data_IF_399858768661
#
_entry.id   IF_399858768661
#
_cell.length_a   1.000
_cell.length_b   1.000
_cell.length_c   1.000
_cell.angle_alpha   90.00
_cell.angle_beta   90.00
_cell.angle_gamma   90.00
#
_symmetry.space_group_name_H-M   'P 1'
#
loop_
_entity.id
_entity.type
_entity.pdbx_description
1 polymer ?
#
# COMPACT_ATOMS: atom_id res chain seq x y z
N UNK A 1 -67.72 59.19 -24.96
CA UNK A 1 -66.38 57.87 -25.05
C UNK A 1 -65.68 58.54 -23.88
N UNK A 2 -66.04 57.27 -22.55
CA UNK A 2 -66.09 57.18 -21.47
C UNK A 2 -64.99 56.51 -21.20
N UNK A 3 -64.22 57.28 -19.86
CA UNK A 3 -63.07 56.31 -18.67
C UNK A 3 -63.48 54.93 -18.19
N UNK A 4 -62.89 53.88 -17.63
CA UNK A 4 -62.06 53.63 -16.63
C UNK A 4 -61.21 52.28 -16.65
N UNK A 5 -61.15 52.46 -15.84
CA UNK A 5 -59.44 51.27 -15.34
C UNK A 5 -59.85 50.05 -15.48
N UNK A 6 -58.99 49.43 -15.35
CA UNK A 6 -58.29 48.25 -13.96
C UNK A 6 -57.40 47.08 -14.73
N UNK A 7 -56.29 46.88 -13.98
CA UNK A 7 -54.95 46.15 -13.98
C UNK A 7 -54.94 44.74 -14.08
N UNK A 8 -53.75 44.40 -14.70
CA UNK A 8 -53.58 42.35 -14.86
C UNK A 8 -51.93 42.72 -15.41
N UNK A 9 -51.53 42.53 -14.14
CA UNK A 9 -50.08 41.72 -14.03
C UNK A 9 -50.01 40.06 -14.81
N UNK A 10 -49.22 39.96 -15.56
CA UNK A 10 -48.82 38.92 -16.18
C UNK A 10 -47.35 38.86 -15.61
N UNK A 11 -46.80 37.45 -15.68
CA UNK A 11 -45.71 37.25 -15.07
C UNK A 11 -45.11 36.73 -16.48
N UNK A 12 -43.58 36.94 -16.76
CA UNK A 12 -42.50 36.50 -17.81
C UNK A 12 -42.20 34.93 -17.24
N UNK A 13 -42.26 34.31 -17.83
CA UNK A 13 -41.56 33.11 -17.38
C UNK A 13 -40.30 33.06 -18.49
N UNK A 14 -38.84 33.04 -18.09
CA UNK A 14 -37.63 32.96 -18.40
C UNK A 14 -37.44 31.27 -18.18
N UNK A 15 -37.72 31.14 -19.58
CA UNK A 15 -37.08 29.54 -19.89
C UNK A 15 -35.35 30.30 -19.89
N UNK A 16 -34.63 29.52 -19.27
CA UNK A 16 -33.35 29.15 -19.20
C UNK A 16 -33.11 27.63 -19.90
N UNK A 17 -32.82 27.41 -20.86
CA UNK A 17 -32.35 26.26 -21.75
C UNK A 17 -30.33 25.97 -20.88
N UNK A 18 -30.27 25.43 -20.14
CA UNK A 18 -29.15 25.04 -19.59
C UNK A 18 -28.86 23.47 -20.69
N UNK A 19 -27.48 23.82 -21.76
CA UNK A 19 -26.98 23.50 -22.28
C UNK A 19 -26.07 22.62 -21.33
N UNK A 20 -26.54 21.44 -21.02
CA UNK A 20 -25.36 20.12 -20.25
C UNK A 20 -24.38 20.28 -21.06
N UNK A 21 -23.19 20.84 -21.45
CA UNK A 21 -22.01 20.06 -21.39
C UNK A 21 -21.87 18.82 -21.39
N UNK A 22 -22.09 17.44 -21.88
CA UNK A 22 -21.11 16.70 -21.44
C UNK A 22 -20.43 16.39 -21.43
N UNK A 23 -19.65 16.11 -20.28
CA UNK A 23 -17.71 15.94 -19.88
C UNK A 23 -18.15 14.80 -20.00
N UNK A 24 -17.23 14.92 -21.56
CA UNK A 24 -16.66 13.33 -22.24
C UNK A 24 -15.38 13.41 -21.04
N UNK A 25 -15.41 12.52 -20.31
CA UNK A 25 -15.04 12.00 -19.41
C UNK A 25 -13.76 10.56 -20.80
N UNK A 26 -13.23 11.06 -20.90
CA UNK A 26 -12.07 10.40 -21.90
C UNK A 26 -11.53 9.19 -20.46
N UNK A 27 -12.24 8.27 -20.16
CA UNK A 27 -11.76 6.76 -20.03
C UNK A 27 -10.39 6.31 -21.07
N UNK A 28 -9.44 6.89 -20.69
CA UNK A 28 -7.99 6.41 -21.12
C UNK A 28 -7.97 5.12 -20.70
N UNK A 29 -8.85 4.11 -21.27
CA UNK A 29 -8.36 2.66 -21.15
C UNK A 29 -6.84 2.33 -21.99
N UNK A 30 -5.69 2.55 -20.67
CA UNK A 30 -4.51 2.48 -21.29
C UNK A 30 -4.24 0.74 -22.00
N UNK A 31 -4.06 0.13 -22.34
CA UNK A 31 -4.07 -0.96 -23.27
C UNK A 31 -2.17 -0.95 -22.43
N UNK A 32 -1.86 -2.06 -21.18
CA UNK A 32 -0.66 -1.87 -21.23
C UNK A 32 -0.14 -2.64 -21.96
N UNK A 33 0.91 -2.25 -22.55
CA UNK A 33 2.11 -2.87 -23.89
C UNK A 33 3.43 -2.38 -23.49
N UNK A 34 3.56 -0.98 -22.75
CA UNK A 34 4.89 -0.65 -22.33
C UNK A 34 4.77 0.26 -21.33
N UNK A 35 5.53 1.22 -20.68
CA UNK A 35 5.68 1.89 -19.10
C UNK A 35 6.09 3.06 -20.50
N UNK A 36 5.84 4.61 -20.23
CA UNK A 36 6.44 5.91 -21.67
C UNK A 36 7.92 5.96 -20.78
N UNK A 37 8.79 5.72 -21.89
CA UNK A 37 10.14 6.29 -21.87
C UNK A 37 10.28 7.40 -21.55
N UNK A 38 11.39 7.57 -20.42
CA UNK A 38 12.68 8.76 -19.81
C UNK A 38 13.51 8.77 -19.70
N UNK A 39 13.99 9.75 -19.90
CA UNK A 39 15.46 9.89 -20.27
C UNK A 39 16.32 11.30 -19.23
N UNK A 40 17.56 10.77 -18.46
CA UNK A 40 17.79 12.40 -17.81
C UNK A 40 18.58 12.65 -18.84
N UNK A 41 18.72 13.83 -19.37
CA UNK A 41 19.18 14.25 -20.71
C UNK A 41 20.35 15.22 -20.08
N UNK A 42 20.15 15.81 -19.02
CA UNK A 42 21.55 16.47 -18.50
C UNK A 42 21.13 16.63 -17.05
N UNK A 43 22.58 15.74 -16.39
CA UNK A 43 22.35 15.98 -15.00
C UNK A 43 24.10 16.61 -13.94
N UNK A 44 23.74 17.47 -13.36
CA UNK A 44 24.99 18.59 -13.14
C UNK A 44 25.08 18.82 -11.40
N UNK A 45 26.51 18.71 -10.98
CA UNK A 45 26.73 18.29 -9.28
C UNK A 45 27.54 17.17 -8.76
N UNK A 46 26.41 16.90 -7.89
CA UNK A 46 26.95 15.47 -7.12
C UNK A 46 26.77 14.27 -8.15
N UNK A 47 27.59 13.64 -8.70
CA UNK A 47 27.25 12.48 -9.75
C UNK A 47 26.42 11.27 -8.84
N UNK A 48 26.77 10.49 -7.26
CA UNK A 48 26.09 9.93 -6.38
C UNK A 48 24.83 10.08 -6.76
N UNK A 49 24.41 11.72 -6.85
CA UNK A 49 22.40 11.77 -6.54
C UNK A 49 22.08 11.65 -7.85
N UNK A 50 23.06 12.03 -8.87
CA UNK A 50 22.69 11.33 -10.11
C UNK A 50 22.11 9.76 -10.78
N UNK A 51 22.91 9.33 -10.10
CA UNK A 51 22.89 7.82 -10.37
C UNK A 51 21.89 7.33 -9.44
N UNK A 52 21.80 7.70 -7.90
CA UNK A 52 20.68 7.44 -7.35
C UNK A 52 19.04 7.78 -8.00
N UNK A 53 19.16 9.10 -8.37
CA UNK A 53 17.80 9.29 -9.55
C UNK A 53 17.53 8.24 -10.18
N UNK A 54 18.79 8.23 -11.58
CA UNK A 54 18.10 6.88 -12.25
C UNK A 54 17.86 5.66 -11.69
N UNK A 55 18.45 5.49 -10.74
CA UNK A 55 18.48 3.94 -10.14
C UNK A 55 16.68 4.15 -9.21
N UNK A 56 16.64 4.77 -8.35
CA UNK A 56 14.90 4.97 -8.36
C UNK A 56 13.85 5.55 -9.25
N UNK A 57 14.12 6.16 -10.13
CA UNK A 57 13.19 6.00 -11.60
C UNK A 57 13.18 4.89 -12.37
N UNK A 58 14.42 4.24 -12.21
CA UNK A 58 14.04 2.63 -12.73
C UNK A 58 13.19 1.71 -11.81
N UNK A 59 13.75 1.85 -10.20
CA UNK A 59 13.14 0.92 -9.77
C UNK A 59 11.46 1.13 -8.97
N UNK A 60 10.96 2.68 -9.56
CA UNK A 60 9.45 3.38 -9.53
C UNK A 60 8.92 1.87 -10.21
N UNK A 61 9.07 1.37 -11.62
CA UNK A 61 8.66 0.69 -12.45
C UNK A 61 7.68 1.68 -13.41
N UNK A 62 7.24 2.62 -13.19
CA UNK A 62 6.42 3.68 -13.59
C UNK A 62 7.03 4.38 -15.44
N UNK A 63 7.94 4.54 -15.09
CA UNK A 63 8.82 4.70 -16.42
C UNK A 63 9.70 3.69 -17.15
N UNK A 64 10.08 3.82 -18.45
CA UNK A 64 11.14 2.96 -19.02
C UNK A 64 12.68 3.96 -19.05
N UNK A 65 13.72 3.63 -18.08
CA UNK A 65 14.21 4.60 -18.31
C UNK A 65 15.01 4.34 -19.84
N UNK A 66 15.44 4.91 -20.49
CA UNK A 66 16.50 5.19 -21.47
C UNK A 66 18.36 4.94 -21.19
N UNK A 67 19.07 4.27 -21.95
CA UNK A 67 20.55 5.18 -21.79
C UNK A 67 20.79 6.35 -21.64
N UNK A 68 21.74 7.16 -21.33
CA UNK A 68 22.61 8.28 -21.33
C UNK A 68 22.47 8.70 -23.07
N UNK A 69 23.03 7.77 -23.56
CA UNK A 69 23.20 8.56 -25.20
C UNK A 69 21.83 8.44 -26.08
N UNK A 70 20.99 7.70 -25.34
CA UNK A 70 19.38 7.98 -25.84
C UNK A 70 18.41 8.67 -25.13
N UNK A 71 19.00 9.39 -24.39
CA UNK A 71 17.52 10.21 -23.19
C UNK A 71 17.06 11.51 -24.14
N UNK A 72 17.67 11.40 -25.24
CA UNK A 72 16.92 12.85 -25.80
C UNK A 72 16.00 12.33 -26.70
N UNK A 73 15.69 10.88 -26.84
CA UNK A 73 14.74 9.97 -27.60
C UNK A 73 13.58 9.83 -26.62
N UNK A 74 13.60 10.09 -25.32
CA UNK A 74 12.60 9.60 -24.40
C UNK A 74 11.21 10.86 -24.69
N UNK A 75 10.48 10.03 -24.52
CA UNK A 75 8.75 11.12 -24.29
C UNK A 75 9.05 11.94 -22.90
N UNK A 76 9.85 11.22 -21.80
CA UNK A 76 9.90 12.61 -21.02
C UNK A 76 11.19 12.45 -20.60
N UNK A 77 11.62 13.77 -20.79
CA UNK A 77 13.28 14.30 -20.75
C UNK A 77 13.50 15.42 -19.18
N UNK A 78 14.08 14.65 -18.69
CA UNK A 78 14.63 15.18 -17.02
C UNK A 78 16.13 15.95 -17.17
N UNK A 79 15.70 17.11 -16.73
CA UNK A 79 16.95 17.64 -16.74
C UNK A 79 17.05 18.06 -15.11
N UNK A 80 18.53 17.72 -14.36
CA UNK A 80 18.19 17.84 -13.04
C UNK A 80 19.93 18.51 -12.61
N UNK A 81 20.18 19.44 -11.44
CA UNK A 81 20.85 19.98 -10.81
C UNK A 81 20.93 19.54 -9.24
N UNK A 82 22.01 19.60 -8.91
CA UNK A 82 22.12 19.52 -7.67
C UNK A 82 23.06 20.48 -7.19
N UNK A 83 22.77 20.90 -6.01
CA UNK A 83 23.45 21.65 -5.17
C UNK A 83 24.24 21.65 -3.54
N UNK A 84 25.07 22.01 -3.30
CA UNK A 84 25.26 21.56 -1.61
C UNK A 84 25.68 23.39 -0.64
N UNK A 85 24.51 24.01 -0.63
CA UNK A 85 24.38 25.41 -0.17
C UNK A 85 23.73 25.55 1.35
N UNK A 86 24.48 25.27 2.26
CA UNK A 86 23.45 25.13 2.99
C UNK A 86 22.33 23.91 3.46
N UNK A 87 22.70 23.05 3.20
CA UNK A 87 22.52 21.52 3.00
C UNK A 87 22.13 21.34 1.45
N UNK A 88 21.38 20.30 1.25
CA UNK A 88 21.42 19.33 -0.36
C UNK A 88 20.35 20.46 -1.17
N UNK A 89 20.42 20.48 -2.36
CA UNK A 89 18.97 20.68 -2.68
C UNK A 89 18.83 20.16 -4.64
N UNK A 90 18.21 19.62 -4.90
CA UNK A 90 17.60 19.13 -6.65
C UNK A 90 16.92 20.51 -6.76
N UNK A 91 17.11 20.22 -7.86
CA UNK A 91 16.19 21.20 -9.18
C UNK A 91 16.21 20.35 -10.31
N UNK A 92 14.91 19.84 -10.31
CA UNK A 92 14.95 19.18 -11.86
C UNK A 92 13.77 20.02 -12.67
N UNK A 93 13.78 19.63 -14.26
CA UNK A 93 12.73 20.40 -14.59
C UNK A 93 12.31 19.00 -15.82
N UNK A 94 10.95 18.83 -15.83
CA UNK A 94 10.61 17.50 -16.37
C UNK A 94 9.46 18.13 -17.76
N UNK A 95 10.30 17.97 -18.91
CA UNK A 95 9.53 17.58 -20.42
C UNK A 95 8.69 16.55 -20.83
N UNK A 96 7.42 16.74 -21.41
CA UNK A 96 6.85 16.06 -22.08
C UNK A 96 6.23 16.82 -23.50
N UNK A 97 5.59 16.11 -24.53
CA UNK A 97 5.27 16.59 -25.35
C UNK A 97 4.07 17.27 -25.51
N UNK A 98 3.40 17.38 -23.73
CA UNK A 98 1.95 18.23 -23.36
C UNK A 98 2.35 18.73 -22.24
N UNK A 99 3.12 18.70 -21.78
CA UNK A 99 3.63 19.57 -20.20
C UNK A 99 5.23 19.71 -20.10
N UNK A 100 5.13 20.78 -19.47
CA UNK A 100 6.62 21.12 -18.97
C UNK A 100 6.46 21.48 -16.89
N UNK A 101 7.38 21.36 -16.47
CA UNK A 101 6.95 21.64 -15.00
C UNK A 101 8.84 21.43 -14.49
N UNK A 102 8.89 22.08 -13.48
CA UNK A 102 10.03 22.65 -12.74
C UNK A 102 9.42 21.77 -11.06
N UNK A 103 10.13 20.74 -10.56
CA UNK A 103 10.00 20.82 -9.25
C UNK A 103 11.97 21.01 -8.18
N UNK A 104 11.66 21.40 -6.99
CA UNK A 104 12.83 21.62 -6.00
C UNK A 104 12.84 20.80 -4.91
N UNK A 105 13.70 20.18 -4.55
CA UNK A 105 13.47 19.30 -2.87
C UNK A 105 14.66 19.64 -2.84
N UNK A 106 14.53 20.30 -1.14
CA UNK A 106 16.03 20.08 0.01
C UNK A 106 15.92 19.38 1.26
N UNK A 107 17.06 19.06 1.45
CA UNK A 107 17.18 18.00 2.82
C UNK A 107 18.46 17.59 3.32
N UNK A 108 18.62 17.18 4.68
CA UNK A 108 19.96 17.20 4.64
C UNK A 108 20.69 15.69 3.78
N UNK A 109 19.95 15.03 3.65
CA UNK A 109 20.42 13.49 3.18
C UNK A 109 20.21 13.33 1.86
N UNK A 110 20.80 12.98 1.13
CA UNK A 110 20.66 12.85 -0.83
C UNK A 110 19.90 12.29 -1.15
N UNK A 111 19.69 10.75 -0.49
CA UNK A 111 18.67 9.70 -0.51
C UNK A 111 17.12 10.17 -0.72
N UNK A 112 17.25 11.03 0.37
CA UNK A 112 15.43 11.68 0.92
C UNK A 112 15.30 12.28 -0.53
N UNK A 113 16.32 13.87 -0.48
CA UNK A 113 15.90 14.17 -1.46
C UNK A 113 15.76 14.00 -3.13
N UNK A 114 16.60 12.69 -3.25
CA UNK A 114 16.32 12.24 -4.15
C UNK A 114 15.09 11.34 -4.13
N UNK A 115 14.32 10.82 -3.68
CA UNK A 115 13.57 9.80 -3.10
C UNK A 115 11.99 10.74 -3.25
N UNK A 116 11.89 11.94 -2.96
CA UNK A 116 11.11 13.08 -2.62
C UNK A 116 10.75 13.82 -4.06
N UNK A 117 12.04 13.88 -4.95
CA UNK A 117 11.83 13.99 -6.14
C UNK A 117 11.78 13.08 -6.95
N UNK A 118 11.69 12.13 -6.98
CA UNK A 118 11.29 10.91 -8.15
C UNK A 118 9.62 11.22 -7.45
N UNK A 119 9.01 11.29 -6.21
CA UNK A 119 7.70 11.07 -5.88
C UNK A 119 7.06 12.34 -6.56
N UNK A 120 7.71 13.67 -6.56
CA UNK A 120 7.04 14.82 -7.03
C UNK A 120 6.98 14.41 -8.41
N UNK A 121 8.05 13.47 -9.28
CA UNK A 121 7.51 13.74 -10.59
C UNK A 121 6.67 12.54 -11.02
N UNK A 122 6.51 11.22 -10.32
CA UNK A 122 5.03 10.69 -10.18
C UNK A 122 3.93 11.26 -9.92
N UNK A 123 3.81 12.12 -8.66
CA UNK A 123 2.85 12.69 -8.66
C UNK A 123 2.45 13.46 -9.47
N UNK A 124 3.20 14.10 -10.73
CA UNK A 124 2.83 14.99 -11.30
C UNK A 124 2.37 14.43 -13.32
N UNK A 125 2.86 13.31 -12.74
CA UNK A 125 2.82 12.48 -14.47
C UNK A 125 2.14 11.70 -14.10
N UNK A 126 1.45 10.64 -13.04
CA UNK A 126 0.82 9.47 -13.23
C UNK A 126 0.20 9.49 -11.41
N UNK A 127 0.19 10.49 -10.76
CA UNK A 127 -0.67 11.28 -10.02
C UNK A 127 -0.55 9.93 -8.43
N UNK A 128 0.65 9.35 -8.38
CA UNK A 128 1.61 8.38 -7.39
C UNK A 128 1.99 9.60 -6.51
N UNK A 129 1.65 9.56 -5.54
CA UNK A 129 1.65 10.93 -4.40
C UNK A 129 2.55 10.73 -3.53
N UNK A 130 3.26 9.76 -3.45
CA UNK A 130 4.73 8.94 -2.63
C UNK A 130 4.76 7.55 -2.50
N UNK A 131 5.72 7.12 -3.01
CA UNK A 131 6.13 5.50 -3.44
C UNK A 131 7.65 5.53 -2.49
N UNK A 132 8.83 6.22 -3.13
CA UNK A 132 10.14 6.06 -3.01
C UNK A 132 9.81 6.45 -1.23
N UNK A 133 9.46 7.54 -0.99
CA UNK A 133 9.59 7.79 0.51
C UNK A 133 8.99 6.98 1.74
N UNK A 134 8.11 5.83 1.11
CA UNK A 134 6.94 5.42 1.59
C UNK A 134 8.08 3.78 2.29
N UNK A 135 8.06 3.85 3.74
CA UNK A 135 8.89 2.53 4.45
C UNK A 135 8.34 1.44 4.09
N UNK A 136 8.48 0.41 3.81
CA UNK A 136 8.39 -1.14 4.02
C UNK A 136 8.73 -1.10 5.30
N UNK A 137 7.90 -1.90 6.36
CA UNK A 137 8.06 -2.67 7.67
C UNK A 137 8.74 -4.42 7.23
N UNK A 138 8.72 -5.17 8.34
CA UNK A 138 9.28 -6.19 8.07
C UNK A 138 9.61 -6.85 9.14
N UNK A 139 9.80 -8.08 9.13
CA UNK A 139 10.68 -8.51 10.41
C UNK A 139 11.54 -9.18 10.06
N UNK A 140 12.64 -9.52 11.09
CA UNK A 140 13.79 -10.24 11.09
C UNK A 140 14.04 -10.50 12.58
N UNK A 141 15.10 -11.47 12.42
CA UNK A 141 15.55 -11.93 13.49
C UNK A 141 16.80 -10.64 14.27
N UNK A 142 16.45 -10.24 15.15
CA UNK A 142 17.31 -9.18 16.40
C UNK A 142 18.10 -9.64 17.39
N UNK A 143 18.11 -8.96 18.87
CA UNK A 143 19.03 -9.45 19.20
C UNK A 143 18.23 -11.09 19.84
N UNK A 144 19.48 -11.89 20.23
CA UNK A 144 19.18 -13.15 20.58
C UNK A 144 17.93 -14.12 20.05
N UNK A 145 18.11 -13.13 18.88
CA UNK A 145 17.51 -14.25 17.92
C UNK A 145 15.93 -13.80 18.03
N UNK A 146 15.80 -13.15 18.77
CA UNK A 146 14.32 -12.49 19.07
C UNK A 146 13.69 -11.57 17.64
N UNK A 147 12.74 -12.66 17.00
CA UNK A 147 12.05 -11.53 15.78
C UNK A 147 11.49 -9.87 16.40
N UNK A 148 12.14 -9.00 15.55
CA UNK A 148 11.99 -7.54 15.60
C UNK A 148 11.06 -7.45 14.35
N UNK A 149 10.67 -5.91 14.25
CA UNK A 149 10.12 -4.89 13.51
C UNK A 149 11.41 -4.41 12.51
N UNK A 150 11.81 -4.08 11.49
CA UNK A 150 12.58 -3.15 11.06
C UNK A 150 12.10 -2.70 9.82
N UNK A 151 12.87 -1.53 9.59
CA UNK A 151 12.19 -1.00 7.92
C UNK A 151 13.28 -0.26 7.04
N UNK A 152 13.02 -0.20 5.96
CA UNK A 152 14.03 0.16 4.83
C UNK A 152 12.89 0.92 4.26
N UNK A 153 13.59 1.36 3.00
CA UNK A 153 13.13 2.32 1.51
C UNK A 153 13.18 1.13 0.45
N UNK A 154 12.36 1.11 -0.52
CA UNK A 154 12.15 0.51 -1.41
C UNK A 154 13.66 -0.21 -2.34
N UNK A 155 15.03 0.32 -2.10
CA UNK A 155 15.62 0.45 -2.49
C UNK A 155 16.89 -0.18 -1.55
N UNK A 156 15.78 -0.57 -0.60
CA UNK A 156 16.64 -1.33 0.95
C UNK A 156 17.48 -0.61 1.61
N UNK A 157 17.42 0.48 1.18
CA UNK A 157 18.17 1.77 2.27
C UNK A 157 17.36 2.09 3.33
N UNK A 158 18.15 2.86 4.40
CA UNK A 158 17.79 3.57 5.96
C UNK A 158 17.24 2.72 6.29
N UNK A 159 17.72 1.49 6.57
CA UNK A 159 17.10 0.36 7.90
C UNK A 159 17.72 0.86 8.65
N UNK A 160 16.14 0.47 9.64
CA UNK A 160 15.92 0.92 10.96
C UNK A 160 15.51 0.06 11.77
N UNK A 161 15.98 -0.24 13.15
CA UNK A 161 14.76 -1.13 14.02
C UNK A 161 13.76 -0.86 14.55
N UNK A 162 12.52 -0.85 14.61
CA UNK A 162 11.05 0.13 15.11
C UNK A 162 10.77 -0.80 16.57
N UNK A 163 11.41 -1.54 16.64
CA UNK A 163 11.17 -2.44 18.04
C UNK A 163 11.90 -2.71 19.16
N UNK A 164 11.94 -2.38 20.12
CA UNK A 164 13.08 -2.52 20.99
C UNK A 164 12.31 -3.51 22.56
N UNK A 165 11.57 -4.85 21.85
CA UNK A 165 11.04 -5.46 23.20
C UNK A 165 11.53 -6.23 23.99
N UNK A 166 12.48 -6.29 23.67
CA UNK A 166 13.18 -7.68 23.91
C UNK A 166 12.43 -8.93 23.99
N UNK A 167 11.73 -9.28 23.43
CA UNK A 167 10.26 -10.19 22.51
C UNK A 167 10.00 -10.06 21.30
N UNK A 168 9.29 -10.78 21.26
CA UNK A 168 8.78 -11.66 19.64
C UNK A 168 8.12 -10.18 19.45
N UNK A 169 8.16 -9.21 18.29
CA UNK A 169 7.26 -8.65 17.68
C UNK A 169 7.10 -9.21 15.86
N UNK A 170 6.34 -9.15 15.73
CA UNK A 170 5.61 -9.79 14.41
C UNK A 170 4.21 -8.90 13.62
N UNK A 171 4.21 -9.45 12.65
CA UNK A 171 3.00 -8.57 11.57
C UNK A 171 2.51 -7.53 11.55
N UNK A 172 3.19 -6.82 11.47
CA UNK A 172 3.19 -5.27 11.57
C UNK A 172 2.09 -4.73 10.56
N UNK A 173 1.30 -3.82 10.63
CA UNK A 173 0.06 -3.42 9.93
C UNK A 173 0.07 -1.81 10.15
N UNK A 174 0.56 -0.73 8.70
CA UNK A 174 0.48 0.06 8.95
C UNK A 174 -1.35 0.31 8.12
N UNK A 175 -1.62 1.57 9.38
CA UNK A 175 -2.88 1.97 9.01
C UNK A 175 -2.42 3.31 8.10
N UNK A 176 -1.70 3.86 8.84
CA UNK A 176 -0.90 4.98 7.64
C UNK A 176 0.23 5.87 8.21
N UNK A 177 1.28 6.76 7.08
CA UNK A 177 2.29 6.70 7.68
C UNK A 177 3.03 6.74 8.71
N UNK A 178 2.31 7.39 10.29
CA UNK A 178 2.72 7.62 10.98
C UNK A 178 2.16 6.58 12.11
N UNK A 179 1.42 5.45 11.59
CA UNK A 179 0.78 4.54 12.72
C UNK A 179 0.55 3.30 12.56
N UNK A 180 1.10 2.73 12.99
CA UNK A 180 1.44 1.12 12.80
C UNK A 180 0.93 0.14 14.26
N UNK A 181 0.19 -1.12 13.68
CA UNK A 181 0.00 -2.17 14.76
C UNK A 181 1.07 -3.09 14.93
N UNK A 182 1.19 -3.86 15.79
CA UNK A 182 1.81 -5.42 15.55
C UNK A 182 1.43 -6.19 16.61
N UNK A 183 1.93 -7.63 16.11
CA UNK A 183 1.93 -8.85 17.61
C UNK A 183 2.85 -8.80 18.20
N UNK A 184 2.71 -9.01 19.82
CA UNK A 184 3.86 -8.63 20.41
C UNK A 184 3.73 -9.80 21.56
N UNK A 185 4.29 -10.88 21.68
CA UNK A 185 4.08 -12.54 21.89
C UNK A 185 5.60 -12.18 23.30
N UNK A 186 4.89 -12.02 24.14
CA UNK A 186 6.01 -11.66 25.69
C UNK A 186 5.37 -11.92 27.16
N UNK A 187 6.02 -12.55 27.69
CA UNK A 187 5.35 -13.59 28.95
C UNK A 187 4.28 -14.34 29.32
N UNK A 188 4.32 -14.88 27.87
CA UNK A 188 3.59 -16.15 27.49
C UNK A 188 2.04 -15.46 26.96
N UNK A 189 1.78 -14.51 27.01
CA UNK A 189 0.72 -14.11 26.18
C UNK A 189 0.82 -13.01 24.51
N UNK A 190 -0.05 -13.04 24.22
CA UNK A 190 -0.04 -12.67 23.16
C UNK A 190 -0.56 -10.95 23.07
N UNK A 191 -0.02 -9.86 22.68
CA UNK A 191 -0.76 -8.65 22.68
C UNK A 191 -0.95 -7.73 21.16
N UNK A 192 -1.69 -6.87 21.11
CA UNK A 192 -1.77 -6.09 19.56
C UNK A 192 -1.23 -4.93 20.81
N UNK A 193 0.18 -3.87 20.30
CA UNK A 193 0.40 -3.18 20.51
C UNK A 193 0.33 -2.00 19.32
N UNK A 194 -0.40 -0.98 19.35
CA UNK A 194 0.27 0.73 18.62
C UNK A 194 1.48 1.26 19.01
N UNK A 195 1.54 1.22 17.27
CA UNK A 195 2.64 2.51 17.67
C UNK A 195 2.74 3.91 16.86
N UNK A 196 2.79 4.90 17.55
CA UNK A 196 3.10 6.14 17.15
C UNK A 196 4.58 6.60 16.33
N UNK A 197 4.84 6.84 14.88
CA UNK A 197 6.14 6.86 14.53
C UNK A 197 6.66 8.41 14.68
N UNK A 198 5.50 9.67 15.00
CA UNK A 198 5.76 10.67 15.05
C UNK A 198 6.44 11.20 16.71
N UNK A 199 5.43 10.59 17.00
CA UNK A 199 5.72 10.81 18.99
C UNK A 199 6.74 9.77 19.58
N UNK A 200 7.39 9.05 18.27
CA UNK A 200 8.08 7.87 19.11
C UNK A 200 7.60 6.71 20.53
N UNK A 201 6.26 6.10 20.11
CA UNK A 201 5.39 6.13 21.45
C UNK A 201 5.00 4.77 20.83
N UNK A 202 4.60 3.58 22.26
CA UNK A 202 4.15 2.51 21.76
C UNK A 202 3.52 2.34 22.91
N UNK A 203 2.35 1.72 22.86
CA UNK A 203 0.82 1.45 23.50
C UNK A 203 0.28 0.33 23.26
N UNK A 204 0.12 -0.58 24.38
CA UNK A 204 -0.49 -1.95 24.42
C UNK A 204 -2.13 -1.30 24.05
N UNK A 205 -2.41 -1.92 23.65
CA UNK A 205 -4.25 -1.78 22.65
C UNK A 205 -5.49 -2.90 22.82
N UNK A 206 -4.20 -4.48 23.33
CA UNK A 206 -5.41 -5.19 23.54
C UNK A 206 -3.98 -6.62 23.89
N UNK A 207 -5.55 -6.73 24.96
CA UNK A 207 -4.69 -7.81 25.70
C UNK A 207 -5.07 -9.03 26.79
N UNK A 208 -6.81 -9.28 26.05
CA UNK A 208 -7.46 -10.09 26.21
C UNK A 208 -6.70 -11.70 26.66
N UNK A 209 -7.53 -12.93 27.79
CA UNK A 209 -6.69 -13.56 27.88
C UNK A 209 -6.77 -14.46 26.49
N UNK A 210 -5.72 -15.24 26.07
CA UNK A 210 -5.91 -16.14 24.84
C UNK A 210 -5.07 -15.05 23.95
N UNK A 211 -5.66 -15.22 22.40
CA UNK A 211 -4.86 -15.11 21.53
C UNK A 211 -5.17 -13.44 21.02
N UNK A 212 -4.47 -12.38 21.07
CA UNK A 212 -4.79 -11.37 20.64
C UNK A 212 -3.59 -11.21 19.33
N UNK A 213 -4.19 -11.18 18.40
CA UNK A 213 -3.00 -11.05 17.12
C UNK A 213 -3.70 -10.49 15.98
N UNK A 214 -2.61 -10.67 14.70
CA UNK A 214 -2.75 -10.53 13.05
C UNK A 214 -4.22 -8.86 12.93
N UNK A 215 -3.40 -7.90 14.01
CA UNK A 215 -4.46 -6.88 13.72
C UNK A 215 -4.14 -6.00 12.66
N UNK A 216 -5.13 -5.22 12.17
CA UNK A 216 -4.93 -4.43 10.89
C UNK A 216 -5.61 -2.83 11.73
N UNK A 217 -4.98 -1.61 11.58
CA UNK A 217 -5.45 -0.18 11.62
C UNK A 217 -6.00 0.54 10.61
N UNK A 218 -7.27 0.57 11.04
CA UNK A 218 -7.87 1.62 9.75
C UNK A 218 -7.17 2.73 9.36
N UNK A 219 -7.84 3.38 8.06
CA UNK A 219 -6.51 4.53 7.12
C UNK A 219 -6.97 5.77 8.13
N UNK A 220 -7.86 5.66 8.70
CA UNK A 220 -7.96 6.97 9.41
C UNK A 220 -7.46 7.14 11.30
N UNK A 221 -6.56 5.65 11.48
CA UNK A 221 -5.95 5.88 12.32
C UNK A 221 -7.04 5.57 13.72
N UNK A 222 -8.32 4.98 13.36
CA UNK A 222 -9.19 5.16 14.66
C UNK A 222 -9.81 4.05 15.28
N UNK A 223 -9.61 3.07 14.37
CA UNK A 223 -10.03 1.78 14.36
C UNK A 223 -8.86 0.58 14.08
N UNK A 224 -8.97 -0.29 15.20
CA UNK A 224 -8.23 -1.67 15.02
C UNK A 224 -8.93 -2.78 14.50
N UNK A 225 -8.92 -3.37 13.80
CA UNK A 225 -9.45 -5.02 13.86
C UNK A 225 -8.19 -6.03 14.00
N UNK A 226 -8.79 -7.48 14.68
CA UNK A 226 -8.04 -8.30 14.90
C UNK A 226 -8.36 -9.29 15.63
N UNK A 227 -7.98 -10.45 15.24
CA UNK A 227 -8.07 -12.01 16.18
C UNK A 227 -7.95 -12.02 17.45
N UNK A 228 -8.93 -12.43 18.20
CA UNK A 228 -9.06 -12.53 19.57
C UNK A 228 -9.70 -13.80 19.71
N UNK A 229 -9.46 -14.31 21.07
CA UNK A 229 -9.49 -15.78 21.38
C UNK A 229 -10.16 -15.93 23.12
N UNK A 230 -10.71 -14.70 23.52
CA UNK A 230 -11.42 -14.34 24.51
C UNK A 230 -12.46 -15.25 25.13
N UNK A 231 -13.04 -15.52 24.06
CA UNK A 231 -14.82 -16.50 24.24
C UNK A 231 -14.46 -17.84 23.86
N UNK A 232 -13.38 -18.45 24.07
CA UNK A 232 -12.76 -19.85 23.43
C UNK A 232 -13.00 -19.99 22.37
N UNK A 233 -13.16 -18.92 21.08
CA UNK A 233 -13.25 -19.21 19.83
C UNK A 233 -12.17 -18.64 19.34
N UNK A 234 -12.10 -18.41 17.87
CA UNK A 234 -10.79 -17.40 17.25
C UNK A 234 -12.03 -16.58 16.74
N UNK A 235 -12.29 -15.32 16.96
CA UNK A 235 -12.86 -14.62 16.62
C UNK A 235 -12.51 -12.94 15.91
N UNK A 236 -12.90 -12.31 14.83
CA UNK A 236 -12.64 -11.31 14.88
C UNK A 236 -13.49 -10.15 15.62
N UNK A 237 -12.50 -8.99 16.01
CA UNK A 237 -13.19 -7.94 16.77
C UNK A 237 -12.42 -6.55 15.88
N UNK A 238 -13.24 -5.21 16.45
CA UNK A 238 -12.97 -4.52 16.12
C UNK A 238 -12.94 -3.33 17.83
N UNK A 239 -11.78 -2.59 17.70
CA UNK A 239 -11.44 -1.88 18.67
C UNK A 239 -11.87 -0.57 18.22
N UNK A 240 -12.52 0.43 19.08
CA UNK A 240 -12.20 2.08 18.55
C UNK A 240 -11.25 2.48 19.13
N UNK A 241 -10.24 3.18 19.23
CA UNK A 241 -9.06 4.18 19.93
C UNK A 241 -9.14 4.96 20.65
N UNK A 242 -10.68 5.90 20.47
CA UNK A 242 -10.99 6.47 20.92
C UNK A 242 -11.42 6.43 22.08
N UNK A 243 -12.35 5.70 22.51
CA UNK A 243 -12.77 4.93 23.43
C UNK A 243 -12.40 3.69 24.28
N UNK A 244 -11.83 3.13 23.28
CA UNK A 244 -11.32 1.60 23.72
C UNK A 244 -12.71 0.40 24.15
N UNK A 245 -13.94 0.95 23.23
CA UNK A 245 -14.82 0.20 22.66
C UNK A 245 -14.82 -1.32 21.66
N UNK A 246 -14.66 -2.33 22.10
CA UNK A 246 -14.42 -3.39 21.47
C UNK A 246 -16.19 -4.06 20.89
N UNK A 247 -16.01 -4.35 19.55
CA UNK A 247 -17.50 -5.01 19.09
C UNK A 247 -16.31 -6.02 18.52
N UNK A 248 -16.97 -7.04 18.74
CA UNK A 248 -17.01 -8.52 18.33
C UNK A 248 -18.08 -8.93 16.55
N UNK A 249 -16.95 -8.98 16.12
CA UNK A 249 -17.70 -9.57 14.88
C UNK A 249 -18.42 -10.49 14.37
N UNK A 250 -17.28 -12.18 14.47
CA UNK A 250 -17.73 -12.81 14.43
C UNK A 250 -17.88 -13.90 15.17
N UNK A 251 -18.73 -14.99 14.73
CA UNK A 251 -19.74 -15.56 16.21
C UNK A 251 -19.51 -17.27 15.79
N UNK A 252 -18.57 -17.78 15.00
CA UNK A 252 -17.89 -18.94 14.21
C UNK A 252 -17.61 -20.03 15.54
N UNK A 253 -17.71 -21.22 14.87
CA UNK A 253 -16.69 -21.92 15.71
C UNK A 253 -15.12 -22.74 14.86
N UNK A 254 -15.24 -21.54 14.04
CA UNK A 254 -13.82 -21.92 12.79
C UNK A 254 -12.96 -20.27 13.66
N UNK A 255 -12.21 -20.75 12.32
CA UNK A 255 -10.78 -20.04 12.94
C UNK A 255 -10.84 -18.68 12.49
N UNK A 256 -11.05 -17.29 12.81
CA UNK A 256 -11.28 -15.87 11.86
C UNK A 256 -9.98 -15.54 12.28
N UNK A 257 -9.05 -14.98 11.07
CA UNK A 257 -7.85 -14.68 11.19
C UNK A 257 -7.56 -13.53 9.96
N UNK A 258 -6.50 -12.78 10.33
CA UNK A 258 -5.51 -11.65 9.04
C UNK A 258 -7.12 -10.58 8.73
N UNK A 259 -7.62 -10.07 9.50
CA UNK A 259 -8.74 -9.07 9.06
C UNK A 259 -7.40 -7.86 8.12
N UNK A 260 -8.04 -7.30 7.15
CA UNK A 260 -7.55 -6.32 6.17
C UNK A 260 -8.83 -5.02 5.74
N UNK A 261 -8.49 -4.31 6.42
CA UNK A 261 -9.73 -2.73 5.72
C UNK A 261 -9.93 -2.38 4.57
N UNK A 262 -11.48 -2.78 3.96
CA UNK A 262 -11.37 -1.89 3.04
C UNK A 262 -10.88 -0.66 2.55
N UNK A 263 -11.25 0.03 1.36
CA UNK A 263 -10.56 1.51 1.32
C UNK A 263 -11.19 2.56 1.97
N UNK A 264 -13.06 2.33 1.85
CA UNK A 264 -13.61 3.34 2.34
C UNK A 264 -13.88 2.66 4.34
N UNK A 265 -13.03 1.81 4.83
CA UNK A 265 -13.24 1.40 6.21
C UNK A 265 -14.58 0.91 6.61
N UNK A 266 -15.55 0.61 5.09
CA UNK A 266 -16.67 -0.01 5.26
C UNK A 266 -17.25 -1.29 5.64
N UNK A 267 -15.47 -1.95 5.35
CA UNK A 267 -15.82 -3.65 5.63
C UNK A 267 -14.25 -3.94 5.87
N UNK A 268 -14.43 -5.21 6.46
CA UNK A 268 -13.50 -6.07 6.73
C UNK A 268 -13.22 -7.09 5.20
N UNK A 269 -11.71 -7.96 5.36
CA UNK A 269 -12.00 -8.57 4.01
C UNK A 269 -10.81 -9.54 5.36
N UNK A 270 -10.86 -11.24 5.59
CA UNK A 270 -10.23 -11.79 6.35
C UNK A 270 -10.04 -13.34 5.71
N UNK A 271 -9.58 -13.85 6.35
CA UNK A 271 -9.38 -15.23 6.36
C UNK A 271 -10.14 -16.16 7.24
N UNK A 272 -11.06 -17.43 6.71
CA UNK A 272 -11.95 -18.33 7.53
C UNK A 272 -11.44 -19.59 7.12
N UNK A 273 -11.56 -20.64 8.26
CA UNK A 273 -11.09 -22.12 8.00
C UNK A 273 -12.63 -22.69 7.49
N UNK A 274 -14.09 -21.99 7.73
CA UNK A 274 -15.26 -22.48 7.85
C UNK A 274 -15.76 -23.62 6.93
N UNK A 275 -14.70 -23.64 5.69
CA UNK A 275 -15.25 -24.92 4.76
C UNK A 275 -13.86 -26.04 4.69
N UNK A 276 -13.10 -26.51 5.87
CA UNK A 276 -12.02 -27.06 6.07
C UNK A 276 -11.00 -26.38 5.51
N UNK A 277 -10.56 -25.49 5.00
CA UNK A 277 -9.83 -24.85 4.27
C UNK A 277 -9.57 -23.17 4.45
N UNK A 278 -8.64 -22.92 4.04
CA UNK A 278 -8.41 -21.30 4.33
C UNK A 278 -8.96 -20.89 3.52
N UNK A 279 -10.28 -19.89 3.22
CA UNK A 279 -10.45 -18.79 2.60
C UNK A 279 -10.98 -17.45 2.62
N UNK A 280 -10.70 -16.45 1.89
CA UNK A 280 -11.01 -14.88 2.09
C UNK A 280 -12.82 -15.09 1.92
N UNK A 281 -13.09 -13.82 3.28
CA UNK A 281 -14.14 -13.44 2.94
C UNK A 281 -14.36 -11.85 3.48
N UNK A 282 -15.49 -11.21 3.10
CA UNK A 282 -15.98 -9.91 3.90
C UNK A 282 -16.87 -9.78 4.51
N UNK A 283 -16.75 -8.63 5.45
CA UNK A 283 -18.25 -8.60 6.28
C UNK A 283 -17.89 -7.20 6.60
N UNK A 284 -19.00 -6.23 7.03
CA UNK A 284 -19.18 -4.91 7.23
C UNK A 284 -18.77 -4.83 8.55
N UNK A 285 -17.65 -3.38 8.88
CA UNK A 285 -17.22 -3.48 9.75
C UNK A 285 -18.18 -2.71 11.25
N UNK A 286 -19.22 -2.90 10.88
CA UNK A 286 -20.44 -2.93 12.08
C UNK A 286 -21.21 -4.43 12.42
N UNK A 287 -20.60 -5.50 11.60
CA UNK A 287 -21.02 -6.88 11.71
C UNK A 287 -22.19 -7.17 10.94
N UNK A 288 -22.57 -8.40 10.67
CA UNK A 288 -23.48 -8.88 10.03
C UNK A 288 -23.06 -10.06 9.26
N UNK A 289 -23.68 -10.50 8.00
CA UNK A 289 -23.37 -12.00 6.89
C UNK A 289 -22.45 -11.59 6.88
N UNK A 290 -21.21 -12.76 6.64
CA UNK A 290 -19.97 -12.75 5.82
C UNK A 290 -20.53 -13.25 4.23
N UNK A 291 -19.52 -12.31 3.48
CA UNK A 291 -19.65 -13.31 2.11
C UNK A 291 -18.21 -13.85 1.67
N UNK A 292 -18.00 -15.19 1.10
CA UNK A 292 -16.83 -15.50 0.49
C UNK A 292 -16.60 -14.75 -0.67
N UNK A 293 -15.48 -14.94 -0.82
CA UNK A 293 -14.95 -14.27 -2.80
C UNK A 293 -14.92 -16.07 -3.01
N UNK A 294 -15.07 -15.05 -4.43
CA UNK A 294 -15.20 -16.14 -5.28
C UNK A 294 -13.37 -16.71 -6.10
N UNK A 295 -12.50 -17.40 -5.20
CA UNK A 295 -11.15 -17.54 -5.89
C UNK A 295 -10.49 -19.06 -6.18
N UNK A 296 -11.55 -19.66 -6.76
CA UNK A 296 -11.47 -20.65 -7.82
C UNK A 296 -10.87 -21.98 -6.84
N UNK A 297 -10.90 -21.92 -5.58
CA UNK A 297 -11.23 -22.83 -4.53
C UNK A 297 -9.70 -23.79 -4.09
N UNK A 298 -8.56 -22.94 -4.22
CA UNK A 298 -7.02 -23.14 -3.34
C UNK A 298 -7.59 -22.84 -1.86
N UNK A 299 -6.90 -22.81 -0.96
CA UNK A 299 -6.44 -21.84 0.02
C UNK A 299 -6.12 -20.63 -0.43
N UNK A 300 -6.29 -19.89 0.28
CA UNK A 300 -6.23 -18.38 0.26
C UNK A 300 -5.87 -17.80 1.71
N UNK A 301 -4.74 -17.22 2.13
CA UNK A 301 -4.17 -16.69 3.34
C UNK A 301 -3.67 -15.12 2.92
N UNK A 302 -3.08 -14.68 3.98
CA UNK A 302 -2.63 -13.15 3.95
C UNK A 302 -3.23 -12.41 3.00
N UNK A 303 -4.87 -11.89 3.50
CA UNK A 303 -4.88 -11.25 2.25
C UNK A 303 -4.21 -9.03 2.62
N UNK A 304 -4.29 -8.61 1.88
CA UNK A 304 -4.04 -6.78 2.17
C UNK A 304 -4.85 -6.27 0.67
N UNK A 305 -5.69 -5.50 1.23
CA UNK A 305 -6.51 -4.68 0.69
C UNK A 305 -6.10 -3.43 0.07
N UNK A 306 -5.78 -3.14 -1.34
CA UNK A 306 -4.94 -1.74 -1.56
C UNK A 306 -5.66 -0.27 -1.31
N UNK A 307 -5.01 0.56 -1.13
CA UNK A 307 -5.83 2.05 -0.37
C UNK A 307 -5.96 2.73 -1.36
N UNK A 308 -6.10 2.19 -2.93
CA UNK A 308 -6.02 3.38 -3.92
C UNK A 308 -7.10 2.71 -5.00
N UNK A 309 -7.02 0.81 -5.12
CA UNK A 309 -7.36 0.19 -6.40
C UNK A 309 -8.23 -0.23 -5.94
N UNK A 310 -8.76 -0.64 -4.86
CA UNK A 310 -9.36 -1.49 -3.92
C UNK A 310 -9.31 -2.46 -5.17
N UNK A 311 -8.23 -3.44 -4.54
CA UNK A 311 -7.83 -5.02 -5.46
C UNK A 311 -7.43 -5.18 -3.98
N UNK A 312 -7.83 -6.66 -3.74
CA UNK A 312 -7.14 -7.47 -2.78
C UNK A 312 -6.08 -8.21 -3.36
N UNK A 313 -4.87 -8.46 -2.76
CA UNK A 313 -3.87 -8.90 -3.42
C UNK A 313 -3.66 -10.44 -2.04
N UNK A 314 -3.35 -11.86 -2.23
CA UNK A 314 -3.67 -13.03 -1.23
C UNK A 314 -2.55 -13.65 -1.77
N UNK A 315 -1.79 -14.48 -0.58
CA UNK A 315 -1.18 -15.75 -1.32
C UNK A 315 -2.22 -17.03 -1.17
N UNK A 316 -1.73 -18.11 -2.47
CA UNK A 316 -2.88 -19.42 -2.65
C UNK A 316 -1.67 -19.86 -2.75
N UNK A 317 -2.14 -21.51 -3.26
CA UNK A 317 -1.17 -22.47 -3.34
C UNK A 317 -1.55 -23.08 -4.66
N UNK A 318 -1.02 -22.80 -5.61
CA UNK A 318 -1.10 -23.52 -6.87
C UNK A 318 0.28 -24.06 -7.13
N UNK A 319 0.05 -25.07 -8.39
CA UNK A 319 1.35 -25.91 -8.29
C UNK A 319 2.39 -26.45 -7.29
N UNK A 320 1.75 -27.11 -5.89
CA UNK A 320 2.43 -27.41 -4.94
C UNK A 320 3.38 -25.96 -4.00
N UNK A 321 2.82 -24.85 -4.99
CA UNK A 321 3.84 -23.67 -4.12
C UNK A 321 2.73 -22.47 -3.92
N UNK A 322 2.84 -21.74 -3.07
CA UNK A 322 2.74 -20.43 -2.85
C UNK A 322 3.13 -19.45 -3.51
N UNK A 323 1.52 -18.73 -4.04
CA UNK A 323 1.88 -17.44 -5.55
C UNK A 323 1.01 -16.69 -4.66
N UNK A 324 1.22 -14.88 -5.14
CA UNK A 324 0.34 -14.12 -4.95
C UNK A 324 -0.20 -14.20 -6.32
N UNK A 325 -1.93 -13.90 -6.02
CA UNK A 325 -3.10 -13.62 -6.60
C UNK A 325 -3.69 -12.32 -6.20
N UNK A 326 -4.59 -11.59 -7.57
CA UNK A 326 -4.57 -10.18 -7.37
C UNK A 326 -6.18 -10.64 -7.89
N UNK A 327 -7.58 -9.92 -6.70
CA UNK A 327 -8.73 -10.01 -7.13
C UNK A 327 -9.38 -8.18 -7.21
N UNK A 328 -9.92 -7.77 -8.26
CA UNK A 328 -10.22 -6.62 -8.05
C UNK A 328 -11.94 -6.35 -7.98
N UNK A 329 -11.96 -5.45 -6.51
CA UNK A 329 -12.99 -5.60 -5.68
C UNK A 329 -14.13 -4.44 -6.78
N UNK A 330 -13.83 -3.90 -7.63
CA UNK A 330 -14.71 -3.17 -8.40
C UNK A 330 -15.44 -3.95 -9.54
N UNK A 331 -15.35 -5.37 -9.78
CA UNK A 331 -15.64 -6.09 -11.06
C UNK A 331 -16.37 -7.12 -10.28
N UNK A 332 -18.05 -7.36 -10.07
CA UNK A 332 -18.37 -8.53 -9.00
C UNK A 332 -17.84 -9.68 -9.96
N UNK A 333 -17.92 -9.73 -10.99
CA UNK A 333 -16.94 -10.95 -11.77
C UNK A 333 -15.64 -11.12 -11.76
N UNK A 334 -15.24 -10.24 -11.54
CA UNK A 334 -13.89 -10.13 -11.64
C UNK A 334 -13.35 -12.01 -11.34
N UNK A 335 -12.54 -12.61 -11.95
CA UNK A 335 -11.54 -13.75 -11.69
C UNK A 335 -10.09 -13.13 -10.96
N UNK A 336 -9.29 -14.22 -10.05
CA UNK A 336 -8.29 -13.60 -9.65
C UNK A 336 -7.42 -13.87 -10.58
N UNK A 337 -6.02 -13.12 -10.93
CA UNK A 337 -5.21 -12.82 -11.82
C UNK A 337 -3.63 -13.37 -10.91
N UNK A 338 -3.10 -14.41 -11.32
CA UNK A 338 -1.61 -14.48 -10.64
C UNK A 338 -0.75 -13.58 -10.87
N UNK A 339 0.46 -13.17 -10.35
CA UNK A 339 1.48 -11.97 -10.63
C UNK A 339 2.65 -12.23 -10.22
N UNK A 340 2.65 -13.22 -9.82
CA UNK A 340 3.96 -13.91 -9.62
C UNK A 340 4.64 -15.38 -10.66
N UNK A 341 5.08 -15.02 -11.45
CA UNK A 341 5.03 -16.22 -12.91
C UNK A 341 6.57 -17.20 -12.04
N UNK A 342 7.84 -17.02 -11.22
CA UNK A 342 8.47 -17.52 -11.25
C UNK A 342 8.59 -18.43 -10.07
N UNK A 343 9.09 -19.74 -9.89
CA UNK A 343 9.38 -20.66 -9.27
C UNK A 343 9.60 -19.99 -7.61
N UNK A 344 8.82 -20.87 -6.62
CA UNK A 344 9.35 -20.25 -5.23
C UNK A 344 8.11 -19.90 -4.69
N UNK A 345 7.99 -20.03 -2.93
CA UNK A 345 7.04 -19.88 -1.88
C UNK A 345 7.02 -18.60 -2.00
N UNK A 346 5.63 -17.59 -2.77
CA UNK A 346 5.67 -16.33 -2.74
C UNK A 346 4.18 -15.83 -1.26
N UNK A 347 4.93 -15.41 -0.17
CA UNK A 347 4.31 -15.29 1.15
C UNK A 347 4.10 -13.75 1.56
N UNK A 348 2.58 -13.55 2.02
CA UNK A 348 2.84 -12.31 2.94
C UNK A 348 2.77 -10.83 1.84
N UNK A 349 1.98 -10.70 1.06
CA UNK A 349 1.83 -9.69 -0.02
C UNK A 349 1.44 -8.18 0.80
N UNK A 350 1.86 -7.43 0.76
CA UNK A 350 1.45 -6.05 1.00
C UNK A 350 1.58 -4.98 0.00
N UNK A 351 0.34 -4.35 -0.43
CA UNK A 351 0.09 -3.13 -1.53
C UNK A 351 0.85 -1.83 -1.21
N UNK A 352 1.70 -1.82 -1.55
CA UNK A 352 2.21 -0.60 -2.10
C UNK A 352 1.40 0.77 -2.38
N UNK A 353 1.65 1.97 -2.12
CA UNK A 353 1.05 3.15 -2.14
C UNK A 353 0.40 3.71 -3.59
N UNK A 354 1.08 3.23 -4.60
CA UNK A 354 0.69 3.42 -5.68
C UNK A 354 -0.61 2.42 -6.68
N UNK A 355 -0.79 1.64 -6.16
CA UNK A 355 -1.84 0.24 -6.41
C UNK A 355 -1.37 -0.23 -7.49
N UNK A 356 -0.28 -0.50 -7.81
CA UNK A 356 0.23 -1.39 -8.49
C UNK A 356 1.30 -2.23 -8.32
N UNK A 357 2.22 -1.85 -7.52
CA UNK A 357 3.35 -3.03 -6.81
C UNK A 357 2.88 -3.32 -5.55
N UNK A 358 3.58 -4.60 -5.23
CA UNK A 358 3.44 -5.33 -4.17
C UNK A 358 4.88 -5.32 -3.79
N UNK A 359 5.15 -5.49 -2.33
CA UNK A 359 6.22 -5.85 -1.69
C UNK A 359 5.73 -7.41 -0.87
N UNK A 360 6.53 -8.35 -0.92
CA UNK A 360 6.07 -9.57 -0.42
C UNK A 360 7.65 -10.39 -0.23
N UNK A 361 7.55 -11.41 0.68
CA UNK A 361 8.34 -12.85 0.80
C UNK A 361 8.49 -13.00 -0.63
N UNK A 362 9.65 -13.63 -0.73
CA UNK A 362 10.05 -15.13 -1.77
C UNK A 362 11.38 -16.02 -0.67
N UNK A 363 10.32 -17.76 -0.72
CA UNK A 363 10.98 -18.65 -0.25
C UNK A 363 12.05 -18.99 -1.34
N UNK A 364 13.12 -19.08 -1.61
CA UNK A 364 13.96 -20.10 -2.44
C UNK A 364 15.18 -20.47 -1.95
N UNK A 365 15.00 -21.92 -1.69
CA UNK A 365 16.22 -23.11 -0.94
C UNK A 365 16.15 -22.60 0.15
N UNK A 366 17.17 -22.22 0.97
CA UNK A 366 17.05 -21.54 2.69
C UNK A 366 17.39 -20.38 3.00
N UNK A 367 16.90 -19.59 2.02
CA UNK A 367 17.13 -17.99 2.01
C UNK A 367 15.17 -17.46 1.99
N UNK A 368 14.84 -16.39 2.45
CA UNK A 368 13.61 -15.83 2.49
C UNK A 368 13.56 -13.91 2.02
N UNK A 369 13.41 -13.96 1.23
CA UNK A 369 13.83 -12.28 0.64
C UNK A 369 12.85 -11.73 0.42
N UNK A 370 12.83 -10.33 0.35
CA UNK A 370 12.15 -9.11 0.27
C UNK A 370 11.80 -9.11 -0.97
N UNK A 371 11.05 -8.64 -2.07
CA UNK A 371 10.36 -8.35 -2.97
C UNK A 371 9.77 -7.44 -3.24
N UNK A 372 10.00 -6.52 -4.14
CA UNK A 372 8.27 -5.75 -4.96
C UNK A 372 8.46 -6.29 -6.47
N UNK A 373 7.10 -6.78 -6.15
CA UNK A 373 6.35 -7.40 -7.34
C UNK A 373 5.17 -6.25 -8.46
N UNK A 374 5.67 -5.89 -9.38
CA UNK A 374 4.84 -5.06 -10.71
C UNK A 374 3.64 -6.51 -10.53
N UNK A 375 2.53 -5.79 -10.77
CA UNK A 375 1.40 -6.81 -10.70
C UNK A 375 0.98 -6.46 -12.44
N UNK A 376 1.28 -5.48 -13.32
CA UNK A 376 1.35 -5.44 -14.73
C UNK A 376 1.93 -5.61 -15.10
N UNK A 377 3.12 -5.75 -14.71
CA UNK A 377 4.41 -6.49 -15.79
C UNK A 377 4.05 -7.84 -15.27
N UNK A 378 3.96 -8.15 -14.04
CA UNK A 378 4.46 -9.54 -13.57
C UNK A 378 5.73 -9.40 -13.16
N UNK A 379 6.45 -8.76 -13.27
CA UNK A 379 7.78 -8.80 -12.80
C UNK A 379 8.24 -8.17 -11.47
N UNK A 380 9.42 -8.66 -10.61
CA UNK A 380 10.29 -8.45 -9.67
C UNK A 380 11.21 -7.84 -9.73
N UNK A 381 11.59 -7.29 -8.29
CA UNK A 381 12.93 -6.99 -8.08
C UNK A 381 13.39 -7.29 -6.73
N UNK A 382 14.57 -7.68 -6.53
CA UNK A 382 14.90 -8.20 -4.80
C UNK A 382 15.04 -6.58 -4.49
N UNK A 383 14.62 -6.43 -2.96
CA UNK A 383 15.10 -5.28 -1.96
C UNK A 383 15.99 -6.13 -1.05
N UNK A 384 15.80 -7.62 -0.83
CA UNK A 384 16.84 -7.91 0.31
C UNK A 384 17.60 -9.31 -0.40
N UNK A 385 19.10 -9.85 0.35
CA UNK A 385 19.26 -11.24 -0.68
C UNK A 385 20.11 -11.26 0.40
N UNK A 386 20.00 -13.28 1.25
CA UNK A 386 20.11 -13.85 1.64
C UNK A 386 19.73 -13.36 3.25
N UNK A 387 18.43 -12.42 3.51
CA UNK A 387 18.49 -11.78 4.27
C UNK A 387 17.41 -12.64 5.62
N UNK A 388 16.54 -13.47 5.14
CA UNK A 388 15.88 -14.21 5.94
C UNK A 388 14.95 -13.33 6.99
N UNK A 389 14.11 -12.94 6.22
CA UNK A 389 12.79 -11.95 6.12
C UNK A 389 11.35 -12.29 6.45
N UNK A 390 10.41 -11.82 6.70
CA UNK A 390 8.80 -12.21 6.62
C UNK A 390 7.96 -11.01 7.05
N UNK A 391 6.66 -11.13 6.74
CA UNK A 391 5.73 -10.45 7.25
C UNK A 391 6.06 -9.04 6.37
N UNK A 392 6.18 -9.08 5.85
CA UNK A 392 6.66 -7.86 5.04
C UNK A 392 5.09 -6.22 5.02
N UNK A 393 5.35 -5.37 5.07
CA UNK A 393 4.01 -4.38 5.42
C UNK A 393 4.13 -3.52 4.33
N UNK A 394 3.70 -2.69 3.35
CA UNK A 394 4.36 -1.25 2.67
C UNK A 394 3.20 -0.17 3.28
N UNK A 395 3.72 0.82 3.78
CA UNK A 395 3.34 1.94 3.85
C UNK A 395 2.00 2.23 2.72
N UNK A 396 1.08 2.56 2.89
CA UNK A 396 -0.36 2.57 1.73
C UNK A 396 0.01 4.11 1.82
N UNK A 397 -1.10 4.59 0.48
CA UNK A 397 -1.07 5.77 -0.48
C UNK A 397 -2.19 6.23 0.71
N UNK A 398 -2.11 7.94 0.42
CA UNK A 398 -3.01 8.69 0.60
C UNK A 398 -3.14 9.79 -0.09
#
# INVERSE_FOLDING_TARGET
>A
MFNKLQLTVVAVVLSLVVSAQTEQRTEVVKTVTDNPTAGIVSYEGNPAMGAKLKEMLVRSGWVRVLPDAQANQAMIKIRAKSYDVGGILLQTQVDTSEQSFATSQRGEQSSQVVFETVDEILRKLFNVSSFCTRKIAFVMPGRNNLKEIYSCYLDGSGQERITHNNAISTEPSWGHSRGMVYTLAKDNALSVVLVDLNRQRQRVISRARGLNASASLSRDGRKVALSMSRDNSVDLYVLDLANNEQQRLTRDSHVESSPVWSPDGSQLCYVSDRLGMPQLYTIDAKGGTPKRLRLGGAEAVSPDWSAVSNRICYATRQGGQYVISVLDMKDANARPEVVTLAAGDWEAPSWGPDGRHLVCTRRSGRSRDLYVVDTWLKTFTAISEGANVSLPAWTPGF
#
